data_IF_507144539089
#
_entry.id   IF_507144539089
#
_cell.length_a   1.000
_cell.length_b   1.000
_cell.length_c   1.000
_cell.angle_alpha   90.00
_cell.angle_beta   90.00
_cell.angle_gamma   90.00
#
_symmetry.space_group_name_H-M   'P 1'
#
loop_
_entity.id
_entity.type
_entity.pdbx_description
1 polymer ?
#
# COMPACT_ATOMS: atom_id res chain seq x y z
N UNK A 1 -14.97 21.46 1.01
CA UNK A 1 -13.85 22.21 0.95
C UNK A 1 -13.63 22.51 -0.62
N UNK A 2 -13.37 23.68 -1.35
CA UNK A 2 -12.64 23.65 -2.70
C UNK A 2 -11.01 23.29 -2.82
N UNK A 3 -10.56 22.14 -2.25
CA UNK A 3 -9.10 21.76 -2.16
C UNK A 3 -9.26 20.68 -1.55
N UNK A 4 -7.88 20.02 -1.09
CA UNK A 4 -7.49 18.52 -0.90
C UNK A 4 -6.43 19.52 0.18
N UNK A 5 -6.73 18.45 1.64
CA UNK A 5 -5.61 18.67 2.69
C UNK A 5 -4.52 17.79 2.04
N UNK A 6 -3.41 18.13 2.22
CA UNK A 6 -2.24 17.06 1.87
C UNK A 6 -1.68 17.01 3.02
N UNK A 7 -1.20 15.81 3.85
CA UNK A 7 -0.79 15.62 5.51
C UNK A 7 0.09 14.28 5.51
N UNK A 8 1.30 14.71 5.85
CA UNK A 8 2.54 13.63 5.87
C UNK A 8 2.82 13.97 7.63
N UNK A 9 3.20 12.57 7.89
CA UNK A 9 4.02 12.68 8.84
C UNK A 9 5.66 12.60 8.77
N UNK A 10 6.67 13.71 9.40
CA UNK A 10 7.81 13.51 9.41
C UNK A 10 8.64 14.38 10.36
N UNK A 11 8.48 13.89 11.86
CA UNK A 11 9.05 14.44 13.09
C UNK A 11 10.34 15.13 13.27
N UNK A 12 11.24 14.75 12.33
CA UNK A 12 12.27 15.43 12.59
C UNK A 12 12.85 15.85 11.30
N UNK A 13 12.02 16.19 10.09
CA UNK A 13 12.16 17.09 8.82
C UNK A 13 12.20 18.82 9.24
N UNK A 14 12.83 19.44 8.45
CA UNK A 14 13.18 20.87 8.78
C UNK A 14 12.26 21.73 7.92
N UNK A 15 11.81 20.83 6.70
CA UNK A 15 11.86 21.04 5.59
C UNK A 15 10.52 19.89 4.63
N UNK A 16 9.70 20.14 4.19
CA UNK A 16 9.04 18.94 3.46
C UNK A 16 8.69 19.93 2.15
N UNK A 17 8.72 19.44 0.96
CA UNK A 17 8.12 19.60 -0.19
C UNK A 17 6.87 18.78 -0.74
N UNK A 18 5.69 19.24 -0.97
CA UNK A 18 4.43 18.34 -1.45
C UNK A 18 5.09 18.40 -3.06
N UNK A 19 5.09 17.51 -3.63
CA UNK A 19 5.43 17.10 -5.53
C UNK A 19 3.88 17.04 -5.91
N UNK A 20 2.67 17.99 -7.08
CA UNK A 20 1.96 17.34 -7.76
C UNK A 20 2.51 17.39 -9.01
N UNK A 21 1.61 15.50 -9.64
CA UNK A 21 2.06 15.38 -11.10
C UNK A 21 0.73 15.59 -11.79
N UNK A 22 0.93 15.45 -12.99
CA UNK A 22 -0.10 15.97 -14.37
C UNK A 22 -0.59 14.36 -13.98
N UNK A 23 0.16 12.78 -13.97
CA UNK A 23 -0.37 11.63 -14.16
C UNK A 23 0.61 11.04 -13.57
N UNK A 24 0.62 9.66 -13.23
CA UNK A 24 1.29 8.63 -12.85
C UNK A 24 2.64 8.29 -13.82
N UNK A 25 2.90 8.92 -14.66
CA UNK A 25 4.11 8.64 -15.91
C UNK A 25 4.94 10.08 -15.96
N UNK A 26 3.81 11.36 -15.71
CA UNK A 26 5.08 12.71 -15.52
C UNK A 26 6.14 12.45 -15.37
N UNK A 27 7.47 12.97 -15.81
CA UNK A 27 9.24 12.67 -15.49
C UNK A 27 9.15 13.56 -14.81
N UNK A 28 8.10 15.12 -14.20
CA UNK A 28 8.82 16.06 -13.48
C UNK A 28 7.16 16.51 -12.87
N UNK A 29 7.09 16.81 -11.30
CA UNK A 29 6.08 17.58 -11.03
C UNK A 29 5.67 18.45 -11.68
N UNK A 30 4.24 18.87 -11.85
CA UNK A 30 3.79 20.43 -12.52
C UNK A 30 3.58 21.61 -11.29
N UNK A 31 3.77 20.59 -10.32
CA UNK A 31 4.02 21.72 -9.31
C UNK A 31 4.73 21.27 -8.22
N UNK A 32 5.41 22.14 -7.35
CA UNK A 32 5.79 21.71 -6.06
C UNK A 32 6.03 22.88 -5.04
N UNK A 33 5.18 22.69 -3.87
CA UNK A 33 4.83 22.96 -2.46
C UNK A 33 5.82 23.13 -1.20
N UNK A 34 6.64 24.60 -1.12
CA UNK A 34 7.22 23.89 -0.27
C UNK A 34 6.78 24.27 0.73
N UNK A 35 6.49 23.42 2.37
CA UNK A 35 5.92 23.55 3.58
C UNK A 35 7.22 23.86 4.59
N UNK A 36 7.01 24.99 5.22
CA UNK A 36 8.12 25.39 6.33
C UNK A 36 7.04 25.39 7.49
N UNK A 37 7.75 25.96 8.73
CA UNK A 37 7.27 25.46 10.10
C UNK A 37 5.62 25.96 10.09
N UNK A 38 5.16 27.00 9.19
CA UNK A 38 3.82 27.49 9.61
C UNK A 38 2.38 26.09 9.36
N UNK A 39 3.33 25.28 8.65
CA UNK A 39 3.11 24.23 7.79
C UNK A 39 2.92 22.79 8.88
N UNK A 40 3.20 23.14 9.94
CA UNK A 40 3.43 22.30 10.88
C UNK A 40 2.39 22.21 12.05
N UNK A 41 2.06 20.58 12.41
CA UNK A 41 1.06 20.90 13.64
C UNK A 41 1.69 19.17 14.53
N UNK A 42 2.65 19.81 15.37
CA UNK A 42 3.30 18.65 16.09
C UNK A 42 4.12 18.33 15.07
N UNK A 43 4.07 16.58 15.05
CA UNK A 43 5.02 15.29 13.87
C UNK A 43 4.06 15.86 12.56
N UNK A 44 3.08 16.25 12.53
CA UNK A 44 2.55 16.38 10.59
C UNK A 44 3.10 17.58 10.30
N UNK A 45 3.29 17.49 9.35
CA UNK A 45 3.33 18.72 7.78
C UNK A 45 2.25 18.23 7.17
N UNK A 46 0.96 19.73 6.93
CA UNK A 46 0.07 19.44 6.16
C UNK A 46 0.16 20.80 5.53
N UNK A 47 -0.84 20.41 3.84
CA UNK A 47 -0.87 22.14 3.79
C UNK A 47 -2.43 21.37 2.83
N UNK A 48 -3.41 22.97 2.84
CA UNK A 48 -4.66 22.75 1.90
C UNK A 48 -4.44 23.70 0.70
N UNK A 49 -4.70 22.42 -0.68
CA UNK A 49 -4.30 22.35 -2.06
C UNK A 49 -5.63 23.03 -2.72
N UNK A 50 -5.77 24.31 -2.61
CA UNK A 50 -7.07 24.65 -3.70
C UNK A 50 -6.88 24.38 -5.06
N UNK A 51 -8.39 24.09 -5.63
CA UNK A 51 -8.12 23.35 -7.18
C UNK A 51 -7.90 22.05 -6.96
N UNK A 52 -7.32 21.23 -6.44
CA UNK A 52 -6.91 20.04 -6.10
C UNK A 52 -8.25 19.12 -6.07
N UNK A 53 -8.39 17.94 -6.30
CA UNK A 53 -9.46 17.39 -6.01
C UNK A 53 -8.60 15.53 -6.12
N UNK A 54 -10.39 14.52 -6.56
CA UNK A 54 -10.06 12.98 -6.50
C UNK A 54 -9.12 12.90 -8.08
N UNK A 55 -8.21 11.87 -8.18
CA UNK A 55 -6.79 11.43 -9.32
C UNK A 55 -5.60 12.57 -9.14
N UNK A 56 -5.45 13.65 -8.10
CA UNK A 56 -4.52 14.55 -8.26
C UNK A 56 -3.66 13.24 -8.00
N UNK A 57 -2.33 13.17 -8.67
CA UNK A 57 -1.12 12.50 -8.10
C UNK A 57 -0.18 13.16 -7.47
N UNK A 58 0.65 12.50 -6.63
CA UNK A 58 1.00 13.45 -5.63
C UNK A 58 2.38 12.24 -4.59
N UNK A 59 3.40 12.92 -4.13
CA UNK A 59 4.54 12.52 -3.47
C UNK A 59 4.97 13.68 -2.74
N UNK A 60 6.12 13.13 -2.08
CA UNK A 60 6.60 14.04 -1.05
C UNK A 60 8.58 13.97 -1.22
N UNK A 61 8.96 14.78 -0.52
CA UNK A 61 10.53 14.87 -1.19
C UNK A 61 10.46 15.89 0.73
N UNK A 62 11.32 15.22 1.53
CA UNK A 62 11.78 15.37 2.79
C UNK A 62 13.13 15.95 3.36
N UNK A 63 13.62 17.06 3.81
CA UNK A 63 14.79 17.33 4.39
C UNK A 63 14.81 17.21 5.52
N UNK A 64 16.15 17.05 6.07
CA UNK A 64 16.22 16.68 8.04
C UNK A 64 18.34 16.57 8.15
N UNK A 65 18.06 16.83 9.58
CA UNK A 65 19.46 16.17 9.36
C UNK A 65 20.19 15.04 9.16
N UNK A 66 21.05 14.99 8.79
CA UNK A 66 21.83 14.25 8.29
C UNK A 66 23.13 13.63 9.79
N UNK A 67 21.92 12.38 9.93
CA UNK A 67 22.23 11.87 11.57
C UNK A 67 23.68 10.86 11.30
N UNK A 68 24.79 10.80 11.94
CA UNK A 68 25.36 9.92 11.56
C UNK A 68 24.57 8.40 12.07
N UNK A 69 24.47 7.47 11.33
CA UNK A 69 23.68 5.93 11.43
C UNK A 69 22.21 6.21 10.98
N UNK A 70 21.74 7.80 10.91
CA UNK A 70 20.70 7.86 10.33
C UNK A 70 20.67 7.16 8.54
N UNK A 71 19.90 6.43 7.95
CA UNK A 71 19.66 6.12 6.70
C UNK A 71 18.51 6.87 6.55
N UNK A 72 18.00 8.32 6.78
CA UNK A 72 16.73 9.06 7.05
C UNK A 72 16.42 9.76 5.93
N UNK A 73 16.81 10.96 6.04
CA UNK A 73 16.18 12.03 5.13
C UNK A 73 17.19 11.90 3.74
N UNK A 74 16.35 11.79 2.33
CA UNK A 74 16.85 11.57 1.21
C UNK A 74 16.47 12.49 0.21
N UNK A 75 16.75 13.66 -0.09
CA UNK A 75 16.09 14.87 -0.60
C UNK A 75 16.17 14.68 -2.00
N UNK A 76 16.81 13.95 -2.35
CA UNK A 76 17.02 13.53 -3.94
C UNK A 76 15.62 12.22 -4.37
N UNK A 77 15.00 11.17 -3.61
CA UNK A 77 13.93 10.85 -3.66
C UNK A 77 12.58 11.34 -3.24
N UNK A 78 12.16 10.75 -4.27
CA UNK A 78 10.54 11.09 -4.19
C UNK A 78 9.51 10.55 -3.16
N UNK A 79 8.65 10.31 -2.24
CA UNK A 79 8.42 9.22 -1.15
C UNK A 79 6.86 9.36 -1.53
N UNK A 80 6.74 7.94 -1.24
CA UNK A 80 5.45 7.61 -1.28
C UNK A 80 4.66 8.18 -0.09
N UNK A 81 3.63 8.80 -0.15
CA UNK A 81 2.65 8.61 1.25
C UNK A 81 1.95 7.40 1.66
N UNK A 82 2.50 6.94 3.03
CA UNK A 82 2.35 5.85 3.90
C UNK A 82 0.68 5.80 3.70
N UNK A 83 -0.21 6.84 3.66
CA UNK A 83 -1.75 6.97 3.87
C UNK A 83 -2.46 6.72 2.76
N UNK A 84 -1.32 6.61 1.20
CA UNK A 84 -2.51 6.84 -0.22
C UNK A 84 -2.78 5.29 -0.23
N UNK A 85 -4.30 5.65 -0.54
CA UNK A 85 -5.24 4.82 -0.79
C UNK A 85 -5.18 3.80 -2.02
N UNK A 86 -4.72 4.56 -3.17
CA UNK A 86 -4.53 4.43 -4.64
C UNK A 86 -3.02 4.89 -4.66
N UNK A 87 -2.51 4.02 -5.49
CA UNK A 87 -1.11 4.34 -6.16
C UNK A 87 -1.05 4.32 -7.45
N UNK A 88 -0.11 5.14 -8.30
CA UNK A 88 0.19 5.20 -9.42
C UNK A 88 1.75 5.16 -9.94
N UNK A 89 2.10 5.31 -11.11
CA UNK A 89 3.35 5.75 -11.80
C UNK A 89 4.03 3.60 -11.42
N UNK A 90 3.43 2.99 -11.61
CA UNK A 90 3.68 1.41 -11.56
C UNK A 90 4.82 1.14 -13.14
N UNK A 91 4.25 1.62 -13.76
CA UNK A 91 4.77 1.79 -15.27
C UNK A 91 6.15 2.28 -15.28
N UNK A 92 6.53 3.02 -15.00
CA UNK A 92 7.40 3.89 -14.85
C UNK A 92 8.63 3.76 -13.81
N UNK A 93 8.03 2.61 -12.74
CA UNK A 93 8.85 2.28 -11.43
C UNK A 93 10.10 1.76 -11.87
N UNK A 94 10.70 2.59 -11.09
CA UNK A 94 12.34 1.41 -11.15
C UNK A 94 13.01 1.39 -9.34
N UNK A 95 13.03 0.46 -9.04
CA UNK A 95 13.51 0.17 -7.85
C UNK A 95 14.83 0.64 -7.26
N UNK A 96 15.75 0.38 -8.42
CA UNK A 96 17.37 0.93 -8.25
C UNK A 96 17.59 2.10 -8.16
N UNK A 97 16.56 2.97 -8.90
CA UNK A 97 16.15 4.66 -8.83
C UNK A 97 16.31 4.67 -7.33
N UNK A 98 15.13 4.32 -6.66
CA UNK A 98 15.28 4.84 -5.13
C UNK A 98 16.60 4.59 -4.12
N UNK A 99 17.54 3.75 -4.94
CA UNK A 99 19.01 3.51 -3.83
C UNK A 99 19.74 4.45 -4.40
N UNK A 100 20.03 4.97 -2.98
CA UNK A 100 21.88 6.13 -3.19
C UNK A 100 21.14 7.53 -3.73
N UNK A 101 22.32 8.37 -4.34
CA UNK A 101 21.75 9.85 -4.04
C UNK A 101 21.47 10.17 -5.47
N UNK A 102 20.58 8.91 -6.64
CA UNK A 102 20.21 9.65 -7.90
C UNK A 102 18.77 9.76 -7.76
N UNK A 103 18.37 11.17 -8.43
CA UNK A 103 16.57 11.37 -8.08
C UNK A 103 16.06 9.88 -9.02
N UNK A 104 14.77 9.76 -8.21
CA UNK A 104 14.05 8.89 -8.69
C UNK A 104 12.78 9.30 -9.43
N UNK A 105 12.50 10.97 -9.25
CA UNK A 105 11.25 11.11 -9.70
C UNK A 105 10.50 10.81 -10.75
N UNK A 106 11.15 10.29 -11.73
CA UNK A 106 10.78 10.49 -13.45
C UNK A 106 10.19 8.77 -12.86
N UNK A 107 10.72 7.79 -11.97
CA UNK A 107 10.68 6.72 -11.79
C UNK A 107 9.86 5.92 -10.35
N UNK A 108 8.88 7.23 -9.52
CA UNK A 108 8.73 6.88 -7.79
C UNK A 108 7.70 6.35 -8.51
N UNK A 109 6.80 6.09 -7.55
CA UNK A 109 5.59 5.84 -7.13
C UNK A 109 5.03 6.88 -6.67
N UNK A 110 3.55 7.21 -6.84
CA UNK A 110 2.90 8.10 -6.76
C UNK A 110 1.53 7.76 -5.83
N UNK A 111 1.45 8.69 -4.80
CA UNK A 111 -0.05 8.67 -4.03
C UNK A 111 -1.11 9.45 -4.93
N UNK A 112 -2.50 9.05 -5.43
CA UNK A 112 -3.37 9.61 -5.67
C UNK A 112 -4.45 9.72 -4.84
N UNK A 113 -4.93 10.99 -4.88
CA UNK A 113 -6.03 11.35 -3.96
C UNK A 113 -7.69 10.56 -4.06
N UNK A 114 -7.90 10.11 -3.57
CA UNK A 114 -9.54 9.22 -3.65
C UNK A 114 -10.46 9.94 -2.84
N UNK A 115 -11.64 9.16 -2.83
CA UNK A 115 -12.93 9.55 -1.94
C UNK A 115 -12.52 8.38 -0.87
N UNK A 116 -13.07 8.84 0.29
CA UNK A 116 -12.94 8.33 1.78
C UNK A 116 -14.89 7.82 1.64
N UNK A 117 -14.95 6.73 1.14
CA UNK A 117 -16.21 5.95 0.87
C UNK A 117 -16.23 4.71 2.47
N UNK A 118 -17.07 4.16 3.13
CA UNK A 118 -17.55 2.90 3.83
C UNK A 118 -18.19 2.23 2.99
N UNK A 119 -17.48 0.82 3.42
CA UNK A 119 -17.80 -0.50 2.72
C UNK A 119 -19.83 -0.33 2.91
N UNK A 120 -20.33 -0.97 1.92
CA UNK A 120 -21.99 -0.84 2.22
C UNK A 120 -22.33 -2.45 2.60
N UNK A 121 -22.29 -2.45 3.82
CA UNK A 121 -22.42 -3.72 5.09
C UNK A 121 -24.10 -3.93 5.06
N UNK A 122 -24.72 -2.76 4.68
CA UNK A 122 -25.98 -3.31 4.17
C UNK A 122 -26.70 -3.87 2.96
N UNK A 123 -26.33 -3.61 1.75
CA UNK A 123 -26.02 -4.33 0.86
C UNK A 123 -25.62 -5.54 0.65
N UNK A 124 -23.95 -5.77 1.29
CA UNK A 124 -23.94 -7.18 1.82
C UNK A 124 -22.94 -7.33 3.13
N UNK A 125 -24.14 -7.80 3.55
CA UNK A 125 -23.74 -8.09 5.44
C UNK A 125 -23.20 -9.01 5.22
N UNK A 126 -22.47 -9.26 6.48
CA UNK A 126 -21.34 -10.58 6.78
C UNK A 126 -22.01 -11.60 6.99
N UNK A 127 -21.21 -12.46 6.49
CA UNK A 127 -21.57 -13.41 6.93
C UNK A 127 -21.50 -14.19 8.11
N UNK A 128 -20.85 -14.10 8.93
CA UNK A 128 -20.55 -14.37 10.76
C UNK A 128 -20.59 -15.74 11.03
N UNK A 129 -19.81 -16.67 9.63
CA UNK A 129 -19.68 -18.07 10.43
C UNK A 129 -19.61 -18.11 11.70
N UNK A 130 -19.94 -19.55 12.56
CA UNK A 130 -19.41 -19.72 13.83
C UNK A 130 -17.92 -20.18 13.05
N UNK A 131 -17.18 -20.19 14.41
CA UNK A 131 -15.23 -20.88 14.00
C UNK A 131 -15.37 -22.24 14.10
N UNK A 132 -16.33 -23.06 14.82
CA UNK A 132 -16.18 -24.62 14.62
C UNK A 132 -16.32 -25.06 13.10
N UNK A 133 -17.63 -23.80 12.35
CA UNK A 133 -17.79 -24.39 11.30
C UNK A 133 -17.01 -23.82 10.39
N UNK A 134 -16.03 -23.11 10.37
CA UNK A 134 -15.21 -22.49 9.07
C UNK A 134 -14.41 -23.33 8.82
N UNK A 135 -14.42 -23.19 6.83
CA UNK A 135 -13.53 -23.57 6.01
C UNK A 135 -13.06 -22.69 5.60
N UNK A 136 -11.84 -22.54 5.55
CA UNK A 136 -10.77 -21.66 4.74
C UNK A 136 -9.97 -22.31 4.06
N UNK A 137 -10.20 -21.00 2.70
CA UNK A 137 -9.37 -21.70 1.66
C UNK A 137 -8.35 -20.72 1.34
N UNK A 138 -7.26 -20.87 1.58
CA UNK A 138 -6.02 -20.22 1.52
C UNK A 138 -5.68 -19.74 -0.38
N UNK A 139 -5.76 -18.67 -0.71
CA UNK A 139 -5.19 -18.51 -2.33
C UNK A 139 -4.70 -17.61 -2.72
N UNK A 140 -3.91 -17.77 -4.09
CA UNK A 140 -3.42 -16.30 -4.37
C UNK A 140 -3.48 -15.91 -5.53
N UNK A 141 -4.25 -14.69 -6.11
CA UNK A 141 -5.01 -13.72 -6.36
C UNK A 141 -4.54 -14.00 -7.85
N UNK A 142 -3.20 -13.65 -8.15
CA UNK A 142 -2.70 -13.88 -9.13
C UNK A 142 -2.38 -15.31 -10.07
N UNK A 143 -2.33 -16.29 -9.34
CA UNK A 143 -2.18 -17.95 -9.19
C UNK A 143 -3.75 -18.11 -9.82
N UNK A 144 -4.98 -18.36 -8.81
CA UNK A 144 -5.72 -19.14 -8.63
C UNK A 144 -6.57 -19.61 -10.27
N UNK A 145 -6.58 -18.35 -10.77
CA UNK A 145 -7.99 -18.56 -12.05
C UNK A 145 -7.03 -18.64 -13.28
N UNK A 146 -5.76 -18.67 -13.41
CA UNK A 146 -4.11 -18.73 -13.99
C UNK A 146 -4.56 -20.69 -14.59
N UNK A 147 -4.48 -21.29 -13.67
CA UNK A 147 -5.08 -23.03 -14.15
C UNK A 147 -5.29 -22.71 -15.28
N UNK A 148 -5.17 -24.26 -16.04
CA UNK A 148 -5.21 -24.97 -17.25
C UNK A 148 -6.59 -25.33 -17.01
N UNK A 149 -7.75 -25.27 -18.21
CA UNK A 149 -8.75 -25.80 -18.15
C UNK A 149 -9.68 -24.52 -17.32
N UNK A 150 -9.48 -23.06 -16.32
CA UNK A 150 -10.26 -22.25 -15.59
C UNK A 150 -11.13 -21.68 -16.88
N UNK A 151 -12.07 -21.33 -16.20
CA UNK A 151 -13.64 -21.21 -17.04
C UNK A 151 -13.57 -19.35 -16.92
N UNK A 152 -12.73 -18.78 -16.06
CA UNK A 152 -12.58 -17.26 -16.23
C UNK A 152 -11.89 -16.85 -17.75
N UNK A 153 -12.64 -15.61 -18.02
CA UNK A 153 -12.36 -15.10 -19.40
C UNK A 153 -10.11 -14.44 -19.07
N UNK A 154 -10.15 -14.85 -19.83
CA UNK A 154 -8.37 -14.80 -20.14
C UNK A 154 -8.15 -13.27 -19.49
N UNK A 155 -8.69 -12.18 -19.70
CA UNK A 155 -8.21 -10.92 -19.55
C UNK A 155 -9.09 -10.59 -18.23
N UNK A 156 -9.44 -11.51 -17.66
CA UNK A 156 -10.06 -11.19 -15.85
C UNK A 156 -9.23 -12.53 -15.01
N UNK A 157 -7.92 -13.31 -15.51
CA UNK A 157 -7.67 -14.36 -14.93
C UNK A 157 -6.63 -13.93 -14.12
N UNK A 158 -6.55 -14.11 -12.90
CA UNK A 158 -5.49 -13.41 -12.19
C UNK A 158 -5.66 -12.19 -11.44
N UNK A 159 -6.51 -11.48 -11.36
CA UNK A 159 -7.41 -10.88 -10.60
C UNK A 159 -8.32 -11.02 -10.17
N UNK A 160 -9.07 -10.20 -9.29
CA UNK A 160 -9.87 -9.66 -7.61
C UNK A 160 -11.35 -10.05 -8.67
N UNK A 161 -11.52 -9.78 -9.65
CA UNK A 161 -12.51 -9.72 -10.64
C UNK A 161 -12.78 -11.55 -11.37
N UNK A 162 -11.39 -11.80 -11.72
CA UNK A 162 -11.62 -13.31 -11.98
C UNK A 162 -11.63 -14.09 -10.87
N UNK A 163 -11.32 -13.67 -9.56
CA UNK A 163 -11.66 -14.51 -8.41
C UNK A 163 -13.46 -14.34 -8.25
N UNK A 164 -14.07 -13.11 -8.65
CA UNK A 164 -15.67 -13.58 -8.54
C UNK A 164 -16.62 -14.65 -9.38
N UNK A 165 -15.67 -14.68 -10.51
CA UNK A 165 -16.02 -15.47 -11.22
C UNK A 165 -16.15 -16.92 -11.19
N UNK A 166 -15.30 -17.28 -10.41
CA UNK A 166 -14.51 -18.87 -9.86
C UNK A 166 -15.09 -18.84 -8.41
N UNK A 167 -15.95 -17.82 -7.71
CA UNK A 167 -16.61 -18.02 -6.75
C UNK A 167 -17.65 -19.48 -6.46
N UNK A 168 -18.53 -20.16 -7.55
CA UNK A 168 -18.81 -20.72 -7.32
C UNK A 168 -18.63 -22.18 -7.52
N UNK A 169 -17.13 -22.80 -7.65
CA UNK A 169 -16.67 -23.75 -7.46
C UNK A 169 -16.22 -23.36 -5.90
N UNK A 170 -16.12 -22.92 -5.24
CA UNK A 170 -15.45 -22.57 -3.82
C UNK A 170 -16.95 -23.05 -2.95
N UNK A 171 -17.83 -22.40 -3.26
CA UNK A 171 -18.67 -22.73 -2.64
C UNK A 171 -19.41 -24.21 -2.52
N UNK A 172 -19.32 -24.66 -4.33
CA UNK A 172 -19.70 -26.17 -4.17
C UNK A 172 -18.52 -27.07 -3.24
N UNK A 173 -17.30 -26.52 -3.05
CA UNK A 173 -16.14 -26.97 -2.26
C UNK A 173 -16.49 -27.57 -0.58
N UNK A 174 -17.81 -26.33 -0.61
CA UNK A 174 -18.36 -26.11 0.93
C UNK A 174 -17.22 -25.37 1.89
N UNK A 175 -16.51 -24.03 1.12
CA UNK A 175 -15.31 -23.21 1.72
C UNK A 175 -16.30 -22.12 2.10
N UNK A 176 -16.17 -21.68 3.48
CA UNK A 176 -16.85 -20.45 4.39
C UNK A 176 -16.37 -19.30 4.24
N UNK A 177 -14.61 -18.98 3.78
CA UNK A 177 -14.01 -18.32 4.06
C UNK A 177 -12.85 -18.56 3.22
N UNK A 178 -12.68 -17.42 2.09
CA UNK A 178 -11.02 -17.41 1.29
C UNK A 178 -10.42 -16.25 1.86
N UNK A 179 -9.08 -16.79 2.07
CA UNK A 179 -7.61 -15.96 2.52
C UNK A 179 -6.88 -15.85 1.80
N UNK A 180 -6.99 -14.66 1.26
CA UNK A 180 -6.25 -14.29 0.33
C UNK A 180 -4.66 -13.81 0.71
N UNK A 181 -3.86 -14.43 -0.03
CA UNK A 181 -2.06 -14.00 0.05
C UNK A 181 -2.04 -12.28 -0.38
N UNK A 182 -1.22 -11.73 0.27
CA UNK A 182 -0.79 -10.41 0.18
C UNK A 182 -1.59 -9.62 -1.17
N UNK A 183 -2.53 -9.04 -1.02
CA UNK A 183 -2.92 -8.03 -1.85
C UNK A 183 -3.12 -6.58 -1.53
N UNK A 184 -2.33 -6.34 -0.66
CA UNK A 184 -2.12 -4.48 -0.57
C UNK A 184 -0.50 -4.72 -1.17
N UNK A 185 -0.35 -3.09 -1.76
CA UNK A 185 0.52 -2.56 -2.77
C UNK A 185 2.01 -2.98 -2.53
N UNK A 186 2.71 -4.02 -3.09
CA UNK A 186 3.78 -4.72 -2.71
C UNK A 186 4.83 -4.21 -4.21
N UNK A 187 6.10 -4.38 -3.61
CA UNK A 187 7.21 -4.02 -4.67
C UNK A 187 7.84 -5.64 -5.59
N UNK A 188 6.92 -5.18 -6.76
CA UNK A 188 7.19 -6.36 -7.85
C UNK A 188 8.79 -6.75 -8.22
N UNK A 189 9.61 -5.49 -8.02
CA UNK A 189 10.73 -5.66 -7.92
C UNK A 189 11.50 -6.30 -6.94
N UNK A 190 11.06 -6.52 -5.80
CA UNK A 190 11.95 -7.24 -5.05
C UNK A 190 12.20 -9.11 -4.77
N UNK A 191 13.11 -8.36 -5.72
CA UNK A 191 12.96 -10.37 -6.25
C UNK A 191 14.41 -10.18 -7.02
N UNK A 192 15.18 -11.66 -7.05
CA UNK A 192 16.13 -12.04 -7.39
C UNK A 192 16.49 -11.40 -8.80
N UNK A 193 17.27 -10.97 -9.66
CA UNK A 193 17.56 -11.03 -11.39
C UNK A 193 17.17 -12.04 -12.11
N UNK A 194 16.06 -11.50 -13.06
CA UNK A 194 15.36 -12.03 -13.77
C UNK A 194 14.20 -12.38 -12.98
N UNK A 195 13.58 -12.61 -12.38
CA UNK A 195 12.81 -13.15 -11.48
C UNK A 195 11.82 -11.68 -10.94
N UNK A 196 10.18 -11.75 -10.90
CA UNK A 196 9.69 -10.99 -9.93
C UNK A 196 9.12 -11.18 -8.73
N UNK A 197 8.74 -10.61 -7.62
CA UNK A 197 7.87 -11.00 -6.47
C UNK A 197 6.54 -11.21 -6.61
N UNK A 198 6.51 -12.45 -6.61
CA UNK A 198 5.21 -13.48 -6.46
C UNK A 198 4.54 -13.49 -5.57
N UNK A 199 4.94 -13.53 -4.08
CA UNK A 199 3.56 -13.69 -3.30
C UNK A 199 3.27 -12.49 -2.25
N UNK A 200 3.87 -11.62 -3.23
CA UNK A 200 4.30 -9.75 -2.20
C UNK A 200 4.11 -9.87 -0.84
N UNK A 201 5.02 -10.38 -0.54
CA UNK A 201 5.69 -9.73 1.19
C UNK A 201 6.43 -9.04 0.40
N UNK A 202 6.40 -8.10 0.39
CA UNK A 202 7.43 -6.76 0.28
C UNK A 202 6.45 -5.67 0.51
N UNK A 203 6.09 -5.06 0.92
CA UNK A 203 4.80 -4.51 1.09
C UNK A 203 5.36 -2.57 0.81
N UNK A 204 4.96 -2.15 -0.15
CA UNK A 204 4.99 -0.56 0.08
C UNK A 204 4.09 0.30 -0.14
N UNK A 205 3.03 -0.33 0.27
CA UNK A 205 1.96 0.51 1.27
C UNK A 205 0.79 -0.58 1.56
N UNK A 206 0.52 -0.29 2.72
CA UNK A 206 -0.38 -0.68 3.85
C UNK A 206 -1.77 -0.28 3.21
N UNK A 207 -2.40 0.24 3.06
CA UNK A 207 -4.11 0.81 2.39
C UNK A 207 -4.16 0.33 1.10
N UNK A 208 -3.00 0.44 0.12
CA UNK A 208 -3.70 0.39 -1.18
C UNK A 208 -3.75 -0.99 -1.44
N UNK A 209 -4.49 -1.61 -2.59
CA UNK A 209 -4.43 -2.28 -3.14
C UNK A 209 -3.27 -2.47 -4.41
N UNK A 210 -3.02 -3.87 -4.49
CA UNK A 210 -1.57 -3.99 -5.32
C UNK A 210 -2.19 -4.33 -7.25
N UNK A 211 -1.88 -3.18 -7.94
CA UNK A 211 -2.15 -3.15 -9.22
C UNK A 211 -2.21 -4.58 -10.31
N UNK A 212 -1.45 -5.50 -9.98
CA UNK A 212 -1.21 -6.63 -10.86
C UNK A 212 -2.28 -7.48 -10.84
N UNK A 213 -3.35 -7.15 -9.60
CA UNK A 213 -4.55 -8.08 -9.00
C UNK A 213 -5.46 -7.02 -9.31
N UNK A 214 -5.89 -5.76 -10.67
CA UNK A 214 -6.74 -5.54 -11.30
C UNK A 214 -7.35 -5.52 -12.25
N UNK A 215 -8.29 -5.27 -12.59
CA UNK A 215 -8.98 -5.30 -14.39
C UNK A 215 -8.81 -3.80 -14.75
N UNK A 216 -8.49 -3.20 -14.38
CA UNK A 216 -9.03 -2.31 -14.73
C UNK A 216 -7.54 -0.94 -14.69
N UNK A 217 -6.46 0.05 -15.30
CA UNK A 217 -5.00 0.47 -15.16
C UNK A 217 -5.90 1.73 -14.48
N UNK A 218 -6.96 2.36 -14.42
CA UNK A 218 -7.39 3.15 -13.39
C UNK A 218 -7.26 2.96 -11.98
N UNK A 219 -6.16 3.47 -11.26
CA UNK A 219 -5.84 3.46 -9.83
C UNK A 219 -7.03 3.46 -8.86
N UNK A 220 -7.97 4.87 -9.61
CA UNK A 220 -8.87 5.43 -8.93
C UNK A 220 -9.95 4.20 -8.57
N UNK A 221 -9.80 3.28 -9.65
CA UNK A 221 -11.05 1.84 -9.80
C UNK A 221 -10.50 0.54 -8.61
N UNK A 222 -9.74 0.71 -8.03
CA UNK A 222 -8.78 -0.39 -7.53
C UNK A 222 -9.35 -0.82 -6.27
N UNK A 223 -9.95 0.03 -5.55
CA UNK A 223 -11.02 0.26 -4.51
C UNK A 223 -12.13 -0.60 -4.82
N UNK A 224 -12.31 -0.18 -5.57
CA UNK A 224 -13.73 -0.25 -5.83
C UNK A 224 -14.17 -2.09 -6.65
N UNK A 225 -12.91 -2.95 -7.42
CA UNK A 225 -12.60 -3.85 -7.37
C UNK A 225 -12.71 -4.69 -6.27
N UNK A 226 -12.08 -4.45 -5.14
CA UNK A 226 -11.85 -4.92 -4.45
C UNK A 226 -13.18 -5.40 -2.76
N UNK A 227 -13.85 -3.88 -3.21
CA UNK A 227 -15.32 -4.23 -2.87
C UNK A 227 -16.36 -4.82 -3.99
N UNK A 228 -16.32 -4.42 -5.01
CA UNK A 228 -16.90 -6.07 -5.69
C UNK A 228 -16.33 -7.20 -5.27
N UNK A 229 -15.46 -8.07 -5.00
CA UNK A 229 -14.86 -9.36 -4.77
C UNK A 229 -15.60 -9.12 -3.52
N UNK A 230 -15.68 -8.56 -2.23
CA UNK A 230 -16.20 -8.63 -1.04
C UNK A 230 -17.82 -8.60 -1.09
N UNK A 231 -18.13 -7.59 -1.64
CA UNK A 231 -19.45 -7.75 -2.14
C UNK A 231 -19.88 -9.28 -2.76
N UNK A 232 -19.42 -9.80 -3.58
CA UNK A 232 -19.70 -11.08 -4.05
C UNK A 232 -19.89 -12.27 -2.97
N UNK A 233 -18.34 -12.22 -2.53
CA UNK A 233 -17.71 -13.31 -1.14
C UNK A 233 -19.17 -13.37 -0.87
N UNK A 234 -19.69 -12.16 0.15
CA UNK A 234 -21.10 -12.04 1.54
C UNK A 234 -22.06 -12.39 0.46
N UNK A 235 -22.57 -11.91 -1.17
CA UNK A 235 -23.43 -12.54 -1.64
C UNK A 235 -23.57 -14.18 -1.70
N UNK A 236 -22.30 -14.97 -1.48
CA UNK A 236 -21.82 -16.14 -1.85
C UNK A 236 -21.87 -16.99 -0.43
N UNK A 237 -22.28 -16.20 0.57
CA UNK A 237 -21.93 -16.90 2.08
C UNK A 237 -20.55 -16.95 2.49
N UNK A 238 -19.21 -16.68 1.41
CA UNK A 238 -17.99 -16.55 2.01
C UNK A 238 -17.57 -15.38 2.88
N UNK A 239 -16.77 -15.60 4.15
CA UNK A 239 -16.39 -14.18 4.67
C UNK A 239 -14.66 -13.95 3.28
N UNK A 240 -14.08 -12.94 3.67
CA UNK A 240 -12.53 -12.33 3.35
C UNK A 240 -11.60 -12.48 3.93
N UNK A 241 -10.78 -13.17 4.14
CA UNK A 241 -9.52 -13.10 5.25
C UNK A 241 -8.36 -12.20 3.62
N UNK A 242 -7.45 -11.25 4.76
CA UNK A 242 -6.41 -10.94 4.29
C UNK A 242 -5.36 -11.54 4.96
N UNK A 243 -4.33 -11.91 4.10
CA UNK A 243 -2.95 -12.40 4.94
C UNK A 243 -2.01 -10.78 4.93
N UNK A 244 -1.82 -10.45 5.97
CA UNK A 244 -1.04 -8.89 6.09
C UNK A 244 -0.10 -8.73 6.82
N UNK A 245 0.96 -8.37 5.88
CA UNK A 245 2.56 -7.69 6.22
C UNK A 245 2.56 -6.73 7.31
N UNK A 246 2.88 -6.63 8.06
CA UNK A 246 3.20 -5.16 9.39
C UNK A 246 4.67 -5.59 9.72
N UNK A 247 5.01 -6.82 9.73
CA UNK A 247 6.70 -6.77 10.67
C UNK A 247 7.49 -6.57 9.58
N UNK A 248 7.78 -6.05 8.62
CA UNK A 248 8.78 -5.43 7.40
C UNK A 248 8.08 -4.59 6.53
N UNK A 249 9.05 -4.11 5.28
CA UNK A 249 8.40 -3.46 4.19
C UNK A 249 9.62 -3.39 3.11
N UNK A 250 9.44 -3.28 1.95
CA UNK A 250 10.53 -3.48 0.55
C UNK A 250 11.60 -2.62 0.82
N UNK A 251 11.50 -1.71 1.80
CA UNK A 251 12.49 -0.70 2.07
C UNK A 251 13.87 -1.48 1.95
N UNK A 252 13.44 -2.60 2.65
CA UNK A 252 14.69 -3.63 3.10
C UNK A 252 15.86 -3.11 4.37
N UNK A 253 17.13 -4.22 4.08
CA UNK A 253 18.37 -3.17 4.96
C UNK A 253 18.37 -1.91 4.84
N UNK A 254 19.92 -1.00 5.16
CA UNK A 254 20.09 0.06 4.96
C UNK A 254 21.05 0.51 3.08
N UNK A 255 20.99 -0.42 3.13
CA UNK A 255 21.38 -0.54 1.16
C UNK A 255 20.05 -0.83 0.37
N UNK A 256 18.99 -0.88 0.81
CA UNK A 256 17.54 -0.88 0.18
C UNK A 256 17.48 0.46 -0.27
N UNK A 257 16.25 0.61 -1.16
CA UNK A 257 15.54 1.66 -1.55
C UNK A 257 14.92 2.57 -0.63
N UNK A 258 14.76 3.52 -0.86
CA UNK A 258 14.12 4.73 0.25
C UNK A 258 12.54 5.27 -0.64
N UNK A 259 11.69 4.70 -0.84
CA UNK A 259 10.71 4.46 -1.03
C UNK A 259 9.32 5.56 -0.21
N UNK A 260 9.57 5.19 1.19
CA UNK A 260 7.97 5.76 1.75
C UNK A 260 8.83 6.23 3.59
N UNK A 261 8.32 5.09 4.41
CA UNK A 261 8.39 5.16 5.50
C UNK A 261 9.96 5.48 5.96
N UNK A 262 11.18 4.97 5.49
CA UNK A 262 12.38 5.43 5.65
C UNK A 262 13.16 6.89 5.26
N UNK A 263 12.38 7.47 4.41
CA UNK A 263 12.55 8.90 3.45
C UNK A 263 12.02 10.08 4.91
N UNK A 264 10.95 9.52 5.61
CA UNK A 264 9.73 10.40 5.84
C UNK A 264 10.17 10.29 7.29
N UNK A 265 10.54 8.96 8.34
CA UNK A 265 10.67 9.11 9.86
C UNK A 265 11.30 7.86 9.75
N UNK A 266 12.50 7.38 9.05
CA UNK A 266 13.26 6.15 9.80
C UNK A 266 13.10 5.77 10.78
N UNK A 267 13.87 6.50 11.90
CA UNK A 267 14.14 6.00 13.56
C UNK A 267 12.64 5.92 14.18
N UNK A 268 11.47 6.34 13.15
CA UNK A 268 9.70 6.20 14.27
C UNK A 268 9.73 5.05 13.73
N UNK A 269 9.85 4.16 12.50
CA UNK A 269 8.89 3.37 11.68
C UNK A 269 9.91 2.19 12.00
N UNK A 270 11.22 1.98 11.46
CA UNK A 270 11.89 1.32 12.05
C UNK A 270 12.83 0.83 13.31
N UNK A 271 12.61 -0.28 13.53
CA UNK A 271 13.76 -1.13 14.80
C UNK A 271 15.21 -0.84 14.37
N UNK A 272 16.02 0.08 15.25
CA UNK A 272 17.35 0.33 15.15
C UNK A 272 17.94 -0.10 16.15
N UNK A 273 19.71 -0.67 16.18
CA UNK A 273 20.41 -0.51 17.41
C UNK A 273 20.79 0.44 17.69
N UNK A 274 21.65 0.64 18.45
CA UNK A 274 22.45 1.80 18.96
C UNK A 274 23.23 2.99 18.26
N UNK A 275 23.87 1.83 17.03
CA UNK A 275 24.61 2.50 16.13
C UNK A 275 23.67 2.65 15.18
N UNK A 276 22.08 2.98 14.62
CA UNK A 276 21.83 2.91 13.55
C UNK A 276 21.29 1.98 12.80
N UNK A 277 22.15 1.04 12.88
CA UNK A 277 21.64 -0.18 12.00
C UNK A 277 20.53 -1.16 12.47
N UNK A 278 19.30 -1.50 11.17
CA UNK A 278 18.18 -1.85 11.54
C UNK A 278 18.15 -3.07 11.67
N UNK A 279 17.62 -3.34 12.73
CA UNK A 279 17.10 -4.62 13.37
C UNK A 279 16.46 -5.57 12.87
N UNK A 280 17.22 -7.05 11.77
CA UNK A 280 16.08 -7.57 11.27
C UNK A 280 15.37 -9.11 11.63
N UNK A 281 14.55 -8.72 12.75
CA UNK A 281 14.24 -9.94 13.35
C UNK A 281 13.11 -10.76 12.56
N UNK A 282 12.97 -9.80 11.09
CA UNK A 282 11.84 -10.39 10.45
C UNK A 282 12.72 -11.48 9.33
N UNK A 283 14.10 -11.30 8.99
CA UNK A 283 14.84 -12.22 7.73
C UNK A 283 14.43 -11.18 6.95
N UNK A 284 13.94 -10.02 6.67
CA UNK A 284 13.76 -9.58 5.37
C UNK A 284 14.04 -7.95 4.82
N UNK A 285 15.52 -7.82 6.00
CA UNK A 285 16.37 -6.54 5.82
C UNK A 285 15.84 -5.56 7.01
N UNK A 286 14.96 -5.75 7.30
CA UNK A 286 13.79 -4.85 8.30
C UNK A 286 12.63 -4.89 9.10
N UNK A 287 12.68 -4.64 10.61
CA UNK A 287 11.76 -4.72 11.18
C UNK A 287 10.72 -3.26 11.47
N UNK A 288 9.69 -3.39 11.69
CA UNK A 288 8.99 -2.05 12.04
C UNK A 288 8.72 -1.96 13.22
N UNK A 289 8.72 -1.09 13.86
CA UNK A 289 8.52 -0.73 15.40
C UNK A 289 7.25 -0.46 15.87
N UNK A 290 6.39 -1.48 15.47
CA UNK A 290 5.42 -1.22 16.38
C UNK A 290 4.91 -0.69 17.63
N UNK A 291 5.12 -1.16 18.41
CA UNK A 291 5.25 -0.51 19.78
C UNK A 291 5.81 1.01 19.38
N UNK A 292 6.22 1.51 18.90
CA UNK A 292 6.22 3.32 18.57
C UNK A 292 4.59 3.97 18.12
N UNK A 293 4.13 4.81 19.21
CA UNK A 293 2.85 5.55 18.49
C UNK A 293 2.57 5.54 17.68
N UNK A 294 3.35 6.36 16.43
CA UNK A 294 3.23 6.32 14.84
C UNK A 294 2.81 5.39 14.07
N UNK A 295 4.16 4.52 14.34
CA UNK A 295 3.81 2.96 13.53
C UNK A 295 2.60 2.47 13.85
N UNK A 296 2.43 2.24 15.32
CA UNK A 296 1.34 1.57 16.07
C UNK A 296 -0.43 2.11 15.21
N UNK A 297 -0.22 3.82 14.84
CA UNK A 297 -1.36 4.31 14.42
C UNK A 297 -1.49 4.15 13.12
N UNK A 298 -0.25 3.95 12.67
CA UNK A 298 -0.33 3.76 11.02
C UNK A 298 -1.20 2.52 11.12
N UNK A 299 -0.75 1.23 11.34
CA UNK A 299 -1.23 0.24 11.45
C UNK A 299 -2.61 -0.09 11.76
N UNK A 300 -3.00 0.69 12.68
CA UNK A 300 -4.51 0.65 13.18
C UNK A 300 -5.19 1.55 12.20
N UNK A 301 -4.74 2.49 11.35
CA UNK A 301 -5.72 2.86 10.48
C UNK A 301 -5.73 1.82 8.76
N UNK A 302 -4.54 1.54 8.33
CA UNK A 302 -4.47 0.33 7.72
C UNK A 302 -5.88 -0.81 7.91
N UNK A 303 -5.67 -1.52 9.15
CA UNK A 303 -6.32 -2.22 9.64
C UNK A 303 -8.20 -2.18 9.42
N UNK A 304 -8.32 -0.81 9.65
CA UNK A 304 -9.74 0.04 9.72
C UNK A 304 -10.06 0.39 8.32
N UNK A 305 -8.91 0.60 7.49
CA UNK A 305 -9.11 0.69 6.24
C UNK A 305 -9.86 0.09 5.30
N UNK A 306 -8.88 -1.54 5.35
CA UNK A 306 -9.43 -2.93 5.04
C UNK A 306 -10.58 -3.42 5.38
N UNK A 307 -10.50 -3.49 6.70
CA UNK A 307 -11.83 -3.83 7.20
C UNK A 307 -13.52 -3.18 7.32
N UNK A 308 -13.49 -2.16 6.98
CA UNK A 308 -14.19 -0.69 7.59
C UNK A 308 -14.38 -0.11 6.53
N UNK A 309 -13.62 0.35 4.79
CA UNK A 309 -13.54 1.07 3.80
C UNK A 309 -13.71 -0.12 2.63
N UNK A 310 -13.34 -1.22 2.74
CA UNK A 310 -13.04 -2.68 2.18
C UNK A 310 -14.06 -3.68 2.18
N UNK A 311 -14.60 -3.26 3.34
CA UNK A 311 -15.29 -5.02 3.84
C UNK A 311 -15.00 -6.17 5.05
N UNK A 312 -13.60 -6.04 4.22
CA UNK A 312 -12.80 -7.48 4.72
C UNK A 312 -12.69 -7.86 6.09
N UNK A 313 -13.39 -9.57 6.48
CA UNK A 313 -13.66 -10.08 7.59
C UNK A 313 -12.69 -10.57 8.52
N UNK A 314 -11.69 -10.98 8.16
CA UNK A 314 -10.76 -11.40 9.02
C UNK A 314 -9.12 -10.67 8.22
N UNK A 315 -8.43 -11.09 9.08
CA UNK A 315 -6.57 -10.49 9.04
C UNK A 315 -6.15 -11.80 9.69
N UNK A 316 -4.94 -12.59 8.75
CA UNK A 316 -4.02 -13.22 9.30
C UNK A 316 -2.61 -12.32 9.08
N UNK A 317 -2.34 -12.61 11.07
CA UNK A 317 -0.62 -11.66 10.39
C UNK A 317 0.48 -12.96 10.79
#
# INVERSE_FOLDING_TARGET
SRGVNFSVVAPLATRVELLLFADGRAPEPRRVIELDGRHRSGDYWHVEVEGEGIGCCYGYRVFGPLQPGSHGFNPSKVLLDPCARAITGWEVYERGAAVGAVPNTASCLRGVVTERDRFNFEAAPRPRHRWQHSVIYELHVGGFTRGPGCPVPVERQGTLLGLIDALPSLVELGVTAVELLPVMAFDPQDAPLGRFNHWGYSPVSWMAPHPGYLVSDDPLQARGEVRALVTACHQAGLEVILDVVYNHTSEGNQAGPTLSWRGLADTTYYQQNARGDYLDVSGCGNTIAANRPLSRRLILESLRCWAMELGIDGLRF
#
